data_IF_702748397070
#
_entry.id   IF_702748397070
#
_cell.length_a   1.000
_cell.length_b   1.000
_cell.length_c   1.000
_cell.angle_alpha   90.00
_cell.angle_beta   90.00
_cell.angle_gamma   90.00
#
_symmetry.space_group_name_H-M   'P 1'
#
loop_
_entity.id
_entity.type
_entity.pdbx_description
1 polymer ?
#
# COMPACT_ATOMS: atom_id res chain seq x y z
N UNK A 1 -52.80 -27.89 4.72
CA UNK A 1 -52.17 -26.38 5.76
C UNK A 1 -50.64 -26.59 5.75
N UNK A 2 -50.57 -26.06 4.09
CA UNK A 2 -49.03 -25.93 4.18
C UNK A 2 -48.78 -24.34 4.18
N UNK A 3 -47.58 -24.03 4.78
CA UNK A 3 -47.32 -22.71 5.14
C UNK A 3 -46.16 -22.49 3.77
N UNK A 4 -46.85 -21.32 3.14
CA UNK A 4 -45.61 -20.91 1.92
C UNK A 4 -44.85 -20.08 2.79
N UNK A 5 -43.59 -20.30 1.77
CA UNK A 5 -41.81 -20.30 2.33
C UNK A 5 -42.11 -18.91 1.22
N UNK A 6 -42.28 -17.83 2.14
CA UNK A 6 -41.32 -16.46 1.91
C UNK A 6 -40.85 -16.11 0.88
N UNK A 7 -41.63 -15.40 -0.07
CA UNK A 7 -40.87 -14.53 -0.61
C UNK A 7 -39.27 -13.53 -0.20
N UNK A 8 -38.21 -14.37 -1.10
CA UNK A 8 -37.06 -13.94 -1.36
C UNK A 8 -37.45 -12.98 -2.61
N UNK A 9 -37.37 -11.97 -2.40
CA UNK A 9 -37.69 -10.69 -3.39
C UNK A 9 -36.41 -11.00 -4.67
N UNK A 10 -35.46 -10.21 -5.74
CA UNK A 10 -35.08 -10.98 -6.45
C UNK A 10 -33.99 -9.67 -6.19
N UNK A 11 -32.54 -9.73 -5.74
CA UNK A 11 -31.63 -8.61 -5.18
C UNK A 11 -31.59 -7.78 -6.87
N UNK A 12 -31.52 -7.26 -6.84
CA UNK A 12 -31.46 -6.32 -8.27
C UNK A 12 -29.87 -6.27 -8.61
N UNK A 13 -29.19 -6.49 -9.23
CA UNK A 13 -28.11 -6.04 -10.02
C UNK A 13 -27.77 -4.50 -9.55
N UNK A 14 -28.89 -3.33 -9.95
CA UNK A 14 -28.78 -1.98 -9.86
C UNK A 14 -28.85 -1.90 -8.74
N UNK A 15 -28.89 -1.92 -7.66
CA UNK A 15 -28.70 -1.90 -6.02
C UNK A 15 -27.32 -2.33 -5.77
N UNK A 16 -26.94 -3.63 -6.06
CA UNK A 16 -25.10 -3.70 -5.64
C UNK A 16 -24.68 -2.75 -6.53
N UNK A 17 -24.36 -2.31 -8.13
CA UNK A 17 -24.04 -1.52 -8.79
C UNK A 17 -24.27 -0.42 -8.06
N UNK A 18 -25.33 0.43 -7.50
CA UNK A 18 -25.00 1.68 -6.97
C UNK A 18 -24.23 1.52 -5.63
N UNK A 19 -24.69 0.81 -4.81
CA UNK A 19 -23.84 1.00 -3.58
C UNK A 19 -22.34 0.93 -3.76
N UNK A 20 -21.97 0.12 -5.06
CA UNK A 20 -20.52 0.02 -5.16
C UNK A 20 -19.81 1.14 -5.81
N UNK A 21 -20.77 1.80 -6.75
CA UNK A 21 -20.34 3.36 -7.21
C UNK A 21 -20.18 3.97 -5.93
N UNK A 22 -21.41 4.42 -5.17
CA UNK A 22 -21.38 5.14 -3.88
C UNK A 22 -19.63 4.97 -2.75
N UNK A 23 -19.75 3.33 -2.55
CA UNK A 23 -18.46 2.99 -2.02
C UNK A 23 -17.51 3.22 -2.60
N UNK A 24 -17.03 3.86 -3.82
CA UNK A 24 -16.01 4.19 -4.37
C UNK A 24 -16.06 5.82 -4.98
N UNK A 25 -16.82 6.13 -4.53
CA UNK A 25 -16.95 7.87 -4.54
C UNK A 25 -16.93 8.01 -2.91
N UNK A 26 -16.85 7.49 -2.17
CA UNK A 26 -16.30 7.28 -0.65
C UNK A 26 -15.10 7.35 -0.65
N UNK A 27 -14.56 6.30 -0.73
CA UNK A 27 -13.19 5.87 -1.01
C UNK A 27 -12.24 6.96 -1.40
N UNK A 28 -12.53 7.60 -2.93
CA UNK A 28 -11.96 8.79 -3.44
C UNK A 28 -12.12 9.75 -2.45
N UNK A 29 -13.04 10.03 -2.50
CA UNK A 29 -13.35 11.42 -1.17
C UNK A 29 -12.35 11.58 -0.25
N UNK A 30 -12.35 10.11 0.43
CA UNK A 30 -11.13 10.48 1.59
C UNK A 30 -10.10 10.38 1.15
N UNK A 31 -9.36 9.81 0.13
CA UNK A 31 -7.86 9.67 -0.31
C UNK A 31 -7.50 11.31 -0.63
N UNK A 32 -8.63 11.95 -1.41
CA UNK A 32 -8.29 13.56 -1.63
C UNK A 32 -8.44 14.21 -0.73
N UNK A 33 -9.50 13.36 0.49
CA UNK A 33 -9.41 14.36 1.67
C UNK A 33 -7.78 14.23 2.64
N UNK A 34 -7.54 13.02 3.02
CA UNK A 34 -6.20 12.94 3.54
C UNK A 34 -4.84 13.72 2.71
N UNK A 35 -5.15 13.70 1.87
CA UNK A 35 -3.94 14.91 0.96
C UNK A 35 -4.27 16.05 0.60
N UNK A 36 -5.37 16.71 1.50
CA UNK A 36 -5.15 18.09 1.93
C UNK A 36 -4.39 18.39 3.01
N UNK A 37 -4.48 17.32 4.02
CA UNK A 37 -3.98 17.97 5.38
C UNK A 37 -2.41 18.42 5.49
N UNK A 38 -2.00 19.12 5.94
CA UNK A 38 -1.00 20.16 6.53
C UNK A 38 -0.24 19.39 7.62
N UNK A 39 1.30 19.17 8.00
CA UNK A 39 1.59 18.22 8.57
C UNK A 39 1.34 19.18 10.07
N UNK A 40 1.18 17.84 11.35
CA UNK A 40 0.72 18.75 12.57
C UNK A 40 1.24 17.71 13.58
N UNK A 41 2.42 18.35 14.45
CA UNK A 41 3.09 17.59 15.10
C UNK A 41 2.17 17.34 16.53
N UNK A 42 1.34 18.57 16.58
CA UNK A 42 0.27 18.09 17.93
C UNK A 42 -0.73 16.97 17.49
N UNK A 43 -0.81 15.64 16.42
CA UNK A 43 -1.39 15.04 15.91
C UNK A 43 -0.81 14.20 15.65
N UNK A 44 0.75 14.11 15.92
CA UNK A 44 1.89 13.30 15.48
C UNK A 44 1.89 12.81 13.94
N UNK A 45 1.36 14.08 13.11
CA UNK A 45 1.66 14.21 11.66
C UNK A 45 3.13 14.99 11.47
N UNK A 46 4.09 14.70 11.31
CA UNK A 46 5.45 15.11 10.77
C UNK A 46 5.60 15.38 9.70
N UNK A 47 6.72 16.86 9.39
CA UNK A 47 6.89 17.01 7.49
C UNK A 47 7.54 15.86 7.16
N UNK A 48 7.25 15.52 6.47
CA UNK A 48 7.91 14.46 5.15
C UNK A 48 8.88 15.10 4.04
N UNK A 49 9.06 13.61 3.31
CA UNK A 49 10.43 14.26 2.34
C UNK A 49 9.69 15.46 1.29
N UNK A 50 8.82 15.25 1.02
CA UNK A 50 7.87 16.24 -0.15
C UNK A 50 7.96 17.93 0.49
N UNK A 51 7.51 18.13 2.07
CA UNK A 51 7.62 19.31 2.74
C UNK A 51 8.40 19.63 2.94
N UNK A 52 9.65 18.94 3.53
CA UNK A 52 11.06 19.15 3.55
C UNK A 52 11.95 19.45 2.64
N UNK A 53 12.10 18.42 1.47
CA UNK A 53 12.76 18.81 0.42
C UNK A 53 13.01 19.79 -0.30
N UNK A 54 12.24 20.87 -0.75
CA UNK A 54 12.11 22.40 -1.08
C UNK A 54 12.47 22.99 -0.66
N UNK A 55 12.41 23.29 0.61
CA UNK A 55 13.32 23.75 2.06
C UNK A 55 14.35 23.35 2.86
N UNK A 56 14.64 22.95 3.11
CA UNK A 56 15.45 21.68 4.36
C UNK A 56 15.56 22.79 5.73
N UNK A 57 15.93 23.77 5.34
CA UNK A 57 16.37 24.76 6.22
C UNK A 57 15.41 25.53 6.86
N UNK A 58 14.12 25.52 6.36
CA UNK A 58 13.03 25.95 7.56
C UNK A 58 12.43 25.07 8.25
N UNK A 59 13.32 23.91 8.29
CA UNK A 59 12.54 22.44 9.09
C UNK A 59 13.76 22.52 10.03
N UNK A 60 14.72 23.09 10.54
CA UNK A 60 15.76 22.56 10.96
C UNK A 60 15.59 23.30 12.35
N UNK A 61 15.81 22.34 13.78
CA UNK A 61 14.84 22.22 15.18
C UNK A 61 13.75 21.15 15.30
N UNK A 62 13.31 21.04 13.99
CA UNK A 62 11.76 20.10 13.86
C UNK A 62 12.02 18.81 13.73
N UNK A 63 11.42 18.34 14.46
CA UNK A 63 10.80 16.66 14.05
C UNK A 63 10.47 16.04 12.57
N UNK A 64 10.88 15.12 11.91
CA UNK A 64 10.45 15.35 10.64
C UNK A 64 10.31 13.62 10.53
N UNK A 65 9.87 13.15 9.26
CA UNK A 65 9.99 11.61 8.95
C UNK A 65 10.37 11.85 7.38
N UNK A 66 12.14 10.80 7.18
CA UNK A 66 12.36 10.99 6.24
C UNK A 66 12.87 9.08 5.94
N UNK A 67 11.92 9.28 5.11
CA UNK A 67 12.38 8.02 3.92
C UNK A 67 13.47 7.73 2.83
N UNK A 68 14.30 7.05 2.65
CA UNK A 68 15.40 7.18 1.99
C UNK A 68 15.80 6.44 1.71
N UNK A 69 16.81 5.89 0.69
CA UNK A 69 17.74 4.99 0.30
C UNK A 69 19.16 5.18 1.00
N UNK A 70 19.85 4.25 1.17
CA UNK A 70 21.12 4.03 2.33
C UNK A 70 22.09 3.98 0.77
N UNK A 71 22.68 5.26 1.03
CA UNK A 71 23.99 5.61 0.01
C UNK A 71 25.76 4.93 0.74
N UNK A 72 25.87 5.21 2.09
CA UNK A 72 26.72 4.54 2.66
C UNK A 72 26.56 4.78 3.97
N UNK A 73 27.37 3.99 4.53
CA UNK A 73 27.30 3.46 6.46
C UNK A 73 28.01 4.49 6.88
N UNK A 74 29.24 4.96 6.64
CA UNK A 74 30.17 5.35 7.27
C UNK A 74 30.65 6.78 6.94
N UNK A 75 29.99 8.05 7.16
CA UNK A 75 28.90 8.38 7.37
C UNK A 75 27.44 7.29 7.23
N UNK A 76 26.15 7.44 7.97
CA UNK A 76 25.30 6.80 7.65
C UNK A 76 24.52 7.97 6.25
N UNK A 77 24.78 8.08 5.03
CA UNK A 77 23.98 9.04 4.58
C UNK A 77 22.98 8.11 3.38
N UNK A 78 21.66 9.24 3.50
CA UNK A 78 20.46 8.39 2.69
C UNK A 78 20.27 9.59 1.55
N UNK A 79 19.81 9.03 0.34
CA UNK A 79 19.28 9.54 -0.74
C UNK A 79 17.67 9.80 -0.33
N UNK A 80 17.32 10.86 -0.08
CA UNK A 80 15.84 11.25 0.00
C UNK A 80 15.00 11.62 -1.36
N UNK A 81 13.95 11.34 -1.91
CA UNK A 81 13.49 11.35 -2.56
C UNK A 81 11.78 12.13 -2.37
N UNK A 82 11.66 13.44 -3.41
CA UNK A 82 10.97 14.72 -3.32
C UNK A 82 10.24 14.95 -4.33
N UNK A 83 9.04 14.93 -4.35
CA UNK A 83 8.35 15.30 -5.35
C UNK A 83 8.40 14.50 -7.20
N UNK A 84 8.36 15.04 -7.85
CA UNK A 84 9.06 14.23 -9.53
C UNK A 84 10.14 13.89 -9.80
N UNK A 85 10.90 13.20 -8.95
CA UNK A 85 12.32 12.61 -8.93
C UNK A 85 12.93 13.26 -8.70
N UNK A 86 13.09 14.35 -7.52
CA UNK A 86 14.29 15.41 -6.81
C UNK A 86 14.89 14.48 -5.98
N UNK A 87 16.15 14.52 -5.55
CA UNK A 87 16.68 13.74 -4.83
C UNK A 87 17.39 15.04 -3.54
N UNK A 88 17.31 14.74 -2.30
CA UNK A 88 18.56 15.33 -1.56
C UNK A 88 19.03 14.11 -0.83
N UNK A 89 20.40 14.44 0.16
CA UNK A 89 20.96 13.57 0.63
C UNK A 89 21.29 14.23 1.97
N UNK A 90 20.82 13.14 3.16
CA UNK A 90 20.74 13.33 4.54
C UNK A 90 21.63 12.70 5.20
N UNK A 91 22.76 13.16 5.99
CA UNK A 91 23.30 12.10 6.86
C UNK A 91 22.62 12.06 8.34
N UNK A 92 22.18 10.88 8.41
CA UNK A 92 21.46 10.21 9.67
C UNK A 92 22.23 9.69 10.97
N UNK A 93 22.35 10.19 12.02
CA UNK A 93 22.91 9.76 13.04
C UNK A 93 21.86 9.28 13.95
N UNK A 94 22.21 8.64 15.21
CA UNK A 94 21.64 7.94 16.15
C UNK A 94 20.77 6.83 16.08
N UNK A 95 21.30 6.20 14.66
CA UNK A 95 21.26 4.87 14.30
C UNK A 95 21.65 3.51 15.13
N UNK A 96 21.00 2.94 15.54
CA UNK A 96 21.27 1.77 16.84
C UNK A 96 21.33 0.40 16.24
N UNK A 97 21.01 0.05 15.06
CA UNK A 97 20.74 -0.76 14.39
C UNK A 97 21.85 -0.99 13.10
N UNK A 98 22.62 -2.19 12.66
CA UNK A 98 23.15 -1.81 11.22
C UNK A 98 22.30 -2.40 9.95
N UNK A 99 22.70 -0.88 9.44
CA UNK A 99 22.31 -0.67 7.87
C UNK A 99 23.68 -1.15 7.14
N UNK A 100 22.79 -1.12 5.88
CA UNK A 100 23.47 -1.58 4.70
C UNK A 100 23.05 -0.97 3.29
N UNK A 101 23.97 -0.67 2.48
CA UNK A 101 24.66 0.34 1.12
C UNK A 101 23.25 -0.45 0.16
N UNK A 102 22.41 0.61 -0.10
CA UNK A 102 21.06 0.02 -0.71
C UNK A 102 20.01 -0.41 0.02
N UNK A 103 20.07 -0.27 1.36
CA UNK A 103 18.53 -0.35 1.68
C UNK A 103 17.47 0.50 1.64
N UNK A 104 16.18 0.32 2.39
CA UNK A 104 15.70 1.42 2.62
C UNK A 104 15.28 2.16 4.05
N UNK A 105 15.59 3.16 4.71
CA UNK A 105 15.86 3.52 5.61
C UNK A 105 14.48 4.56 5.90
N UNK A 106 13.30 4.38 6.86
CA UNK A 106 12.48 5.63 7.35
C UNK A 106 13.06 6.07 8.61
N UNK A 107 13.69 7.25 8.55
CA UNK A 107 14.68 7.76 9.76
C UNK A 107 13.27 9.12 10.16
N UNK A 108 13.11 8.71 11.43
CA UNK A 108 12.22 9.39 12.94
C UNK A 108 13.18 9.81 13.57
N UNK A 109 12.56 11.67 13.52
CA UNK A 109 13.85 12.29 14.54
C UNK A 109 14.49 13.89 14.47
N UNK A 110 14.98 14.59 14.88
CA UNK A 110 15.14 16.07 14.65
C UNK A 110 16.04 16.12 13.26
N UNK A 111 15.70 17.40 12.65
CA UNK A 111 16.86 17.96 11.52
C UNK A 111 17.50 19.06 12.21
N UNK A 112 18.33 18.64 12.20
CA UNK A 112 19.77 19.79 13.35
C UNK A 112 20.25 20.56 12.38
N UNK A 113 20.21 19.95 11.22
CA UNK A 113 20.47 21.08 9.89
C UNK A 113 20.68 20.47 8.64
N UNK A 114 20.46 21.38 7.76
CA UNK A 114 19.87 21.38 5.96
C UNK A 114 20.40 19.70 5.44
N UNK A 115 21.37 19.17 6.14
CA UNK A 115 21.72 17.85 5.61
C UNK A 115 21.95 16.91 6.77
N UNK A 116 21.65 16.59 7.83
CA UNK A 116 21.95 16.36 9.24
C UNK A 116 20.64 16.07 10.04
N UNK A 117 20.11 14.78 9.84
CA UNK A 117 18.75 13.84 10.65
C UNK A 117 19.79 13.49 12.61
N UNK A 118 19.11 13.76 13.23
CA UNK A 118 19.65 13.13 14.68
C UNK A 118 18.43 12.29 14.87
N UNK A 119 18.16 10.85 14.42
CA UNK A 119 17.49 9.91 14.03
C UNK A 119 17.01 9.55 15.60
N UNK A 120 15.63 9.41 16.35
CA UNK A 120 15.11 9.25 17.36
C UNK A 120 14.94 7.96 17.45
N UNK A 121 14.08 7.35 16.30
CA UNK A 121 14.00 6.18 15.73
C UNK A 121 14.04 5.61 14.42
N UNK A 122 14.68 4.55 13.82
CA UNK A 122 14.98 4.02 12.37
C UNK A 122 14.37 3.16 12.52
N UNK A 123 13.33 3.02 11.51
CA UNK A 123 12.70 1.39 10.50
C UNK A 123 13.19 1.26 9.50
N UNK A 124 14.32 0.01 9.66
CA UNK A 124 15.17 -0.45 8.17
C UNK A 124 14.21 -1.39 8.06
N UNK A 125 13.85 -1.11 6.55
CA UNK A 125 13.09 -1.88 5.42
C UNK A 125 13.92 -3.10 4.59
N UNK A 126 14.64 -4.09 4.65
CA UNK A 126 14.90 -4.59 3.42
C UNK A 126 14.48 -5.06 2.54
N UNK A 127 15.16 -4.38 1.07
CA UNK A 127 14.47 -4.94 -0.11
C UNK A 127 13.75 -5.72 -0.25
N UNK A 128 14.23 -7.31 -0.06
CA UNK A 128 13.25 -8.47 -0.21
C UNK A 128 12.08 -8.31 0.48
N UNK A 129 11.70 -7.55 1.79
CA UNK A 129 9.98 -7.54 2.08
C UNK A 129 8.85 -7.21 1.07
N UNK A 130 9.61 -6.16 0.41
CA UNK A 130 8.54 -6.13 -1.13
C UNK A 130 8.46 -6.71 -1.72
N UNK A 131 9.26 -7.89 -2.15
CA UNK A 131 9.06 -9.01 -3.12
C UNK A 131 8.27 -10.03 -2.11
N UNK A 132 8.57 -10.20 -1.13
CA UNK A 132 7.65 -10.73 -0.08
C UNK A 132 6.17 -10.66 -0.46
N UNK A 133 5.81 -9.38 -0.49
CA UNK A 133 4.48 -9.44 -0.07
C UNK A 133 3.80 -9.10 -1.28
N UNK A 134 4.64 -8.87 -2.57
CA UNK A 134 4.23 -8.90 -4.04
C UNK A 134 3.65 -10.32 -4.46
N UNK A 135 4.86 -11.45 -3.70
CA UNK A 135 5.04 -12.59 -4.31
C UNK A 135 3.26 -13.26 -3.17
N UNK A 136 3.09 -13.10 -2.03
CA UNK A 136 2.14 -13.85 -1.32
C UNK A 136 0.61 -12.57 -1.87
N UNK A 137 1.03 -11.47 -2.26
CA UNK A 137 -0.61 -11.02 -3.14
C UNK A 137 -1.02 -11.58 -3.99
N UNK A 138 0.16 -11.51 -5.17
CA UNK A 138 0.01 -12.60 -6.16
C UNK A 138 -0.20 -14.11 -6.02
N UNK A 139 -0.02 -14.84 -5.64
CA UNK A 139 -0.40 -15.99 -5.83
C UNK A 139 -1.70 -15.82 -4.38
N UNK A 140 -1.87 -15.00 -3.36
CA UNK A 140 -3.24 -15.06 -3.28
C UNK A 140 -4.27 -14.19 -4.17
N UNK A 141 -4.14 -13.35 -5.10
CA UNK A 141 -4.46 -12.73 -5.98
C UNK A 141 -5.03 -14.35 -7.26
N UNK A 142 -3.83 -14.74 -7.52
CA UNK A 142 -4.23 -16.13 -8.66
C UNK A 142 -4.91 -17.27 -7.75
N UNK A 143 -5.27 -17.62 -6.50
CA UNK A 143 -5.82 -18.26 -5.65
C UNK A 143 -7.14 -17.61 -5.84
N UNK A 144 -7.74 -16.71 -5.43
CA UNK A 144 -8.95 -15.94 -5.71
C UNK A 144 -9.75 -15.69 -7.25
N UNK A 145 -8.68 -15.66 -8.24
CA UNK A 145 -8.97 -15.75 -9.72
C UNK A 145 -9.50 -17.16 -9.88
N UNK A 146 -8.29 -18.35 -9.83
CA UNK A 146 -8.98 -20.09 -9.75
C UNK A 146 -10.04 -20.15 -9.65
N UNK A 147 -10.42 -19.98 -8.38
CA UNK A 147 -11.26 -20.36 -7.64
C UNK A 147 -12.16 -19.41 -7.99
N UNK A 148 -12.81 -18.05 -8.48
CA UNK A 148 -13.84 -17.69 -9.29
C UNK A 148 -14.08 -18.26 -10.56
N UNK A 149 -13.06 -18.68 -11.21
CA UNK A 149 -13.20 -19.23 -12.64
C UNK A 149 -13.57 -20.60 -12.74
N UNK A 150 -12.90 -21.12 -11.19
CA UNK A 150 -13.68 -22.89 -10.84
C UNK A 150 -15.12 -22.32 -10.73
N UNK A 151 -15.61 -21.82 -9.89
CA UNK A 151 -16.69 -21.57 -9.78
C UNK A 151 -17.90 -21.18 -10.65
N UNK A 152 -17.45 -20.12 -11.39
CA UNK A 152 -18.23 -18.99 -11.80
C UNK A 152 -18.22 -19.11 -13.63
N UNK A 153 -18.92 -19.13 -13.85
CA UNK A 153 -18.68 -18.56 -15.83
C UNK A 153 -18.62 -16.75 -16.11
N UNK A 154 -18.03 -16.13 -16.30
CA UNK A 154 -18.38 -14.66 -16.83
C UNK A 154 -19.00 -15.00 -18.58
N UNK A 155 -20.27 -15.01 -18.02
CA UNK A 155 -21.29 -14.57 -19.71
C UNK A 155 -20.97 -13.51 -19.73
N UNK A 156 -20.13 -12.99 -21.17
CA UNK A 156 -19.78 -12.18 -21.43
C UNK A 156 -20.91 -11.47 -22.63
N UNK A 157 -22.33 -12.27 -23.02
CA UNK A 157 -23.20 -12.05 -23.34
C UNK A 157 -24.32 -11.13 -22.20
N UNK A 158 -24.35 -11.56 -21.40
CA UNK A 158 -25.25 -10.83 -20.18
C UNK A 158 -24.44 -10.05 -19.59
N UNK A 159 -22.73 -9.78 -19.53
CA UNK A 159 -22.22 -9.14 -18.44
C UNK A 159 -22.46 -9.60 -17.01
N UNK A 160 -22.73 -10.87 -16.54
CA UNK A 160 -23.19 -11.38 -15.19
C UNK A 160 -22.19 -13.05 -14.61
N UNK A 161 -22.35 -12.79 -13.82
CA UNK A 161 -21.17 -14.06 -13.34
C UNK A 161 -22.15 -15.39 -12.60
N UNK A 162 -22.47 -16.39 -13.51
CA UNK A 162 -23.68 -17.09 -13.60
C UNK A 162 -22.79 -18.45 -12.39
N UNK A 163 -23.03 -19.08 -11.50
CA UNK A 163 -21.93 -20.44 -11.20
C UNK A 163 -22.24 -21.38 -12.04
N UNK A 164 -21.23 -21.97 -11.94
CA UNK A 164 -20.97 -23.58 -12.89
C UNK A 164 -21.87 -24.22 -12.20
N UNK A 165 -22.56 -25.40 -13.19
CA UNK A 165 -23.51 -26.26 -12.39
C UNK A 165 -22.70 -27.85 -12.92
N UNK A 166 -21.78 -27.40 -13.25
CA UNK A 166 -20.56 -28.68 -13.19
C UNK A 166 -19.03 -28.44 -12.82
N UNK A 167 -18.30 -29.03 -12.07
CA UNK A 167 -17.00 -28.98 -12.08
C UNK A 167 -16.09 -29.32 -12.96
N UNK A 168 -15.15 -29.02 -13.58
CA UNK A 168 -14.66 -29.47 -14.51
C UNK A 168 -13.50 -31.03 -13.60
N UNK A 169 -14.23 -32.06 -13.93
CA UNK A 169 -13.82 -33.50 -13.68
C UNK A 169 -12.33 -33.21 -14.39
N UNK A 170 -11.43 -33.77 -13.95
CA UNK A 170 -9.89 -34.21 -14.83
C UNK A 170 -10.71 -35.54 -15.43
N UNK A 171 -10.83 -36.03 -16.51
CA UNK A 171 -11.14 -37.38 -16.98
C UNK A 171 -9.60 -38.04 -16.68
N UNK A 172 -9.36 -38.93 -15.90
CA UNK A 172 -8.52 -39.80 -16.37
C UNK A 172 -8.68 -40.98 -17.33
N UNK A 173 -8.00 -40.36 -18.84
CA UNK A 173 -8.02 -41.74 -19.69
C UNK A 173 -7.02 -42.68 -18.70
N UNK A 174 -7.39 -43.86 -18.69
CA UNK A 174 -7.05 -44.86 -18.27
C UNK A 174 -8.62 -45.90 -17.94
N UNK A 175 -8.42 -46.31 -19.23
CA UNK A 175 -8.71 -48.10 -19.41
C UNK A 175 -8.21 -48.95 -20.76
N UNK A 176 -7.13 -49.51 -20.39
CA UNK A 176 -6.28 -50.76 -21.77
C UNK A 176 -7.76 -51.48 -21.96
#
# INVERSE_FOLDING_TARGET
MAVDPASAGPSRPRARALAIAVLLAVLVGLFVAAGTQTPDPGSNDYPGEDEVGPDPGAYVGQQVSLDGRVLGTDPIRIEVEYGTGETFAVTVTGVDRPVSAGDHLNAFGTLEAEGRLSADRVVVREPWELWYMYAVSFVGGLWVVARTVRRWRVDADRLAVVPREEPLSVRGDGDA
#
